data_IF_756767564131
#
_entry.id   IF_756767564131
#
_cell.length_a   1.000
_cell.length_b   1.000
_cell.length_c   1.000
_cell.angle_alpha   90.00
_cell.angle_beta   90.00
_cell.angle_gamma   90.00
#
_symmetry.space_group_name_H-M   'P 1'
#
loop_
_entity.id
_entity.type
_entity.pdbx_description
1 polymer ?
#
# COMPACT_ATOMS: atom_id res chain seq x y z
N UNK A 1 -0.68 -14.41 -8.86
CA UNK A 1 -0.92 -14.38 -7.26
C UNK A 1 0.66 -13.46 -7.02
N UNK A 2 0.60 -11.97 -6.43
CA UNK A 2 1.87 -11.29 -5.88
C UNK A 2 2.45 -11.10 -5.15
N UNK A 3 1.82 -11.77 -3.39
CA UNK A 3 2.92 -11.99 -2.77
C UNK A 3 1.82 -12.68 -2.01
N UNK A 4 2.64 -13.58 -0.78
CA UNK A 4 1.89 -14.02 0.20
C UNK A 4 2.56 -13.70 1.06
N UNK A 5 1.89 -13.16 2.13
CA UNK A 5 1.81 -12.37 3.75
C UNK A 5 1.40 -12.55 4.85
N UNK A 6 1.98 -12.39 5.79
CA UNK A 6 1.20 -13.07 7.21
C UNK A 6 -0.07 -11.93 7.43
N UNK A 7 -1.01 -12.77 7.43
CA UNK A 7 -2.61 -12.15 7.83
C UNK A 7 -3.16 -13.61 8.06
N UNK A 8 -4.07 -12.82 9.07
CA UNK A 8 -5.55 -13.92 9.24
C UNK A 8 -5.13 -15.22 9.57
N UNK A 9 -4.24 -14.94 10.73
CA UNK A 9 -3.33 -15.88 11.76
C UNK A 9 -4.69 -16.70 12.68
N UNK A 10 -5.84 -15.96 12.89
CA UNK A 10 -6.68 -16.39 13.85
C UNK A 10 -7.52 -17.44 12.66
N UNK A 11 -7.25 -17.44 11.52
CA UNK A 11 -8.03 -18.64 10.72
C UNK A 11 -6.94 -19.62 10.52
N UNK A 12 -5.86 -18.93 9.77
CA UNK A 12 -4.49 -20.50 9.54
C UNK A 12 -4.10 -21.30 10.70
N UNK A 13 -3.89 -20.26 11.60
CA UNK A 13 -2.67 -20.49 12.86
C UNK A 13 -1.53 -20.30 12.86
N UNK A 14 -0.39 -20.66 11.50
CA UNK A 14 0.39 -20.73 10.78
C UNK A 14 0.64 -20.12 9.38
N UNK A 15 1.98 -19.05 9.22
CA UNK A 15 2.47 -18.77 8.07
C UNK A 15 2.40 -20.06 7.02
N UNK A 16 3.02 -21.34 7.50
CA UNK A 16 2.81 -22.27 6.99
C UNK A 16 1.88 -23.14 5.85
N UNK A 17 0.70 -22.69 7.00
CA UNK A 17 -0.97 -22.80 6.62
C UNK A 17 -1.54 -22.28 5.68
N UNK A 18 -0.85 -20.74 5.60
CA UNK A 18 -1.35 -19.65 4.71
C UNK A 18 -0.49 -20.29 2.95
N UNK A 19 0.59 -20.79 3.01
CA UNK A 19 1.45 -21.07 2.25
C UNK A 19 0.71 -22.46 1.54
N UNK A 20 0.55 -23.24 2.35
CA UNK A 20 -0.12 -24.52 1.79
C UNK A 20 -1.39 -24.07 1.20
N UNK A 21 -2.37 -23.24 1.61
CA UNK A 21 -3.70 -22.77 0.81
C UNK A 21 -3.43 -22.30 -0.40
N UNK A 22 -2.65 -21.57 -0.27
CA UNK A 22 -2.40 -20.94 -1.52
C UNK A 22 -1.60 -21.46 -2.54
N UNK A 23 -0.51 -22.92 -2.45
CA UNK A 23 -0.43 -23.88 -3.23
C UNK A 23 -1.56 -24.89 -3.32
N UNK A 24 -2.59 -25.02 -2.30
CA UNK A 24 -3.60 -25.90 -3.19
C UNK A 24 -4.62 -25.16 -3.83
N UNK A 25 -4.51 -23.96 -3.95
CA UNK A 25 -5.76 -23.08 -4.43
C UNK A 25 -4.86 -22.63 -6.18
N UNK A 26 -3.54 -22.38 -6.24
CA UNK A 26 -2.82 -22.78 -7.19
C UNK A 26 -3.49 -23.97 -8.07
N UNK A 27 -3.07 -25.36 -7.61
CA UNK A 27 -2.97 -26.19 -8.49
C UNK A 27 -4.78 -26.24 -8.97
N UNK A 28 -5.66 -26.08 -8.08
CA UNK A 28 -6.93 -26.52 -8.62
C UNK A 28 -7.68 -25.11 -10.14
N UNK A 29 -6.59 -24.22 -10.44
CA UNK A 29 -6.77 -23.34 -11.50
C UNK A 29 -6.88 -23.89 -13.00
N UNK A 30 -7.42 -24.22 -13.72
CA UNK A 30 -7.11 -24.88 -14.78
C UNK A 30 -6.91 -24.03 -16.39
N UNK A 31 -7.11 -22.37 -15.95
CA UNK A 31 -7.02 -21.74 -16.89
C UNK A 31 -5.66 -21.03 -16.66
N UNK A 32 -4.50 -19.79 -17.60
CA UNK A 32 -3.82 -19.29 -17.03
C UNK A 32 -3.62 -18.74 -15.89
N UNK A 33 -1.90 -18.55 -15.54
CA UNK A 33 -1.26 -18.97 -14.07
C UNK A 33 -0.47 -17.35 -14.11
N UNK A 34 -0.34 -16.69 -13.31
CA UNK A 34 0.83 -15.71 -13.44
C UNK A 34 0.85 -15.34 -12.06
N UNK A 35 2.18 -15.67 -11.64
CA UNK A 35 2.87 -15.55 -10.59
C UNK A 35 4.09 -14.39 -10.21
N UNK A 36 4.35 -13.44 -9.31
CA UNK A 36 5.36 -12.63 -8.88
C UNK A 36 6.41 -13.91 -8.40
N UNK A 37 7.82 -13.40 -9.57
CA UNK A 37 9.04 -14.14 -9.35
C UNK A 37 9.89 -13.54 -8.53
N UNK A 38 9.80 -11.93 -7.95
CA UNK A 38 10.09 -11.37 -6.55
C UNK A 38 9.74 -11.62 -5.21
N UNK A 39 8.59 -12.10 -5.35
CA UNK A 39 8.15 -12.29 -3.84
C UNK A 39 8.86 -13.79 -3.54
N UNK A 40 9.21 -13.84 -2.81
CA UNK A 40 10.41 -15.66 -2.19
C UNK A 40 9.34 -16.64 -2.13
N UNK A 41 8.25 -16.57 -1.68
CA UNK A 41 6.71 -17.48 -1.52
C UNK A 41 6.27 -17.83 -2.64
N UNK A 42 6.08 -16.56 -3.32
CA UNK A 42 5.29 -16.76 -4.76
C UNK A 42 6.15 -17.54 -5.73
N UNK A 43 7.44 -17.03 -6.02
CA UNK A 43 8.10 -17.94 -6.68
C UNK A 43 8.63 -18.97 -6.58
N UNK A 44 8.85 -19.73 -4.87
CA UNK A 44 8.84 -21.01 -4.74
C UNK A 44 7.68 -21.97 -5.39
N UNK A 45 6.06 -21.26 -5.09
CA UNK A 45 5.08 -21.95 -5.83
C UNK A 45 5.24 -21.85 -7.21
N UNK A 46 5.67 -21.27 -7.15
CA UNK A 46 5.77 -20.50 -8.94
C UNK A 46 6.41 -21.73 -9.46
N UNK A 47 7.65 -22.10 -9.45
CA UNK A 47 8.75 -23.59 -9.14
C UNK A 47 7.89 -24.85 -9.88
N UNK A 48 6.46 -24.91 -9.11
CA UNK A 48 5.89 -26.19 -8.73
C UNK A 48 4.92 -26.42 -9.94
N UNK A 49 4.56 -25.05 -10.72
CA UNK A 49 3.53 -24.92 -11.79
C UNK A 49 3.95 -24.41 -13.09
N UNK A 50 3.14 -25.14 -13.63
CA UNK A 50 3.09 -24.58 -14.81
C UNK A 50 2.17 -23.07 -14.74
N UNK A 51 2.86 -22.28 -14.76
CA UNK A 51 2.63 -20.62 -14.84
C UNK A 51 3.66 -19.51 -15.64
N UNK A 52 2.86 -18.65 -15.59
CA UNK A 52 3.69 -16.92 -16.42
C UNK A 52 4.56 -16.11 -15.42
N UNK A 53 5.73 -16.34 -14.70
CA UNK A 53 6.55 -15.49 -14.04
C UNK A 53 6.41 -13.90 -14.40
N UNK A 54 5.83 -12.86 -13.92
CA UNK A 54 6.55 -11.43 -13.35
C UNK A 54 7.28 -11.23 -12.24
N UNK A 55 7.67 -9.87 -12.58
CA UNK A 55 8.65 -9.27 -11.72
C UNK A 55 9.78 -7.67 -11.93
N UNK A 56 10.35 -7.97 -11.26
CA UNK A 56 11.33 -7.03 -12.17
C UNK A 56 13.02 -8.16 -12.09
N UNK A 57 13.38 -8.98 -11.29
CA UNK A 57 14.17 -10.47 -11.46
C UNK A 57 14.26 -10.33 -12.90
N UNK A 58 15.84 -10.87 -13.14
CA UNK A 58 16.18 -11.25 -14.62
C UNK A 58 15.66 -13.15 -14.72
N UNK A 59 14.78 -13.42 -13.47
CA UNK A 59 14.37 -15.28 -13.87
C UNK A 59 12.71 -14.44 -14.09
N UNK A 60 11.82 -13.73 -14.39
CA UNK A 60 10.99 -13.69 -14.32
C UNK A 60 10.62 -13.63 -15.88
N UNK A 61 9.66 -14.45 -16.86
CA UNK A 61 9.46 -14.38 -17.73
C UNK A 61 8.64 -13.05 -18.42
N UNK A 62 8.53 -12.10 -17.75
CA UNK A 62 7.97 -10.65 -18.19
C UNK A 62 8.25 -9.90 -16.77
N UNK A 63 8.97 -9.16 -17.27
CA UNK A 63 10.16 -8.17 -16.41
C UNK A 63 9.48 -6.62 -17.14
N UNK A 64 9.54 -5.75 -15.58
CA UNK A 64 9.74 -4.58 -15.67
C UNK A 64 10.84 -4.04 -15.14
N UNK A 65 11.97 -3.61 -16.03
CA UNK A 65 12.55 -2.68 -16.37
C UNK A 65 12.85 -1.27 -16.50
N UNK A 66 14.08 -0.48 -16.65
CA UNK A 66 13.81 1.28 -16.94
C UNK A 66 12.82 1.93 -16.14
N UNK A 67 12.36 1.29 -14.62
CA UNK A 67 11.67 2.37 -13.82
C UNK A 67 12.13 3.27 -13.67
N UNK A 68 10.94 4.65 -13.59
CA UNK A 68 11.09 5.81 -13.28
C UNK A 68 9.91 6.21 -12.34
N UNK A 69 10.32 6.40 -11.23
CA UNK A 69 8.93 6.98 -10.33
C UNK A 69 8.90 8.15 -10.52
N UNK A 70 8.54 8.90 -10.79
CA UNK A 70 8.24 10.70 -10.77
C UNK A 70 6.61 11.38 -11.35
N UNK A 71 6.46 12.16 -10.20
CA UNK A 71 5.57 13.20 -10.92
C UNK A 71 4.13 12.61 -10.28
N UNK A 72 4.15 11.72 -9.61
CA UNK A 72 2.73 11.13 -9.63
C UNK A 72 2.99 9.68 -10.19
N UNK A 73 3.56 9.53 -11.41
CA UNK A 73 3.51 8.36 -12.27
C UNK A 73 4.39 7.44 -12.25
N UNK A 74 4.32 6.33 -13.05
CA UNK A 74 5.37 5.34 -13.21
C UNK A 74 5.40 4.59 -14.55
N UNK A 75 6.75 5.17 -14.95
CA UNK A 75 7.25 5.08 -16.45
C UNK A 75 7.99 3.65 -16.68
N UNK A 76 8.29 2.53 -17.04
CA UNK A 76 8.62 1.65 -17.39
C UNK A 76 8.87 0.67 -18.53
N UNK A 77 9.41 0.08 -18.99
CA UNK A 77 9.63 -0.82 -20.07
C UNK A 77 9.01 -2.29 -19.52
N UNK A 78 8.69 -3.02 -20.88
CA UNK A 78 8.42 -4.18 -20.10
C UNK A 78 9.36 -5.27 -21.09
N UNK A 79 9.48 -6.07 -21.01
CA UNK A 79 10.36 -7.64 -21.53
C UNK A 79 10.43 -8.66 -21.21
N UNK A 80 9.53 -9.45 -22.42
CA UNK A 80 9.45 -10.84 -22.07
C UNK A 80 10.29 -11.66 -22.91
N UNK A 81 10.05 -13.07 -22.35
CA UNK A 81 11.31 -13.79 -22.54
C UNK A 81 10.18 -15.25 -23.54
N UNK A 82 10.59 -15.08 -24.75
CA UNK A 82 10.25 -15.89 -25.81
C UNK A 82 9.73 -17.03 -25.88
N UNK A 83 8.79 -17.70 -26.24
CA UNK A 83 8.06 -18.88 -25.92
C UNK A 83 9.56 -19.48 -27.10
N UNK A 84 9.79 -20.80 -26.30
CA UNK A 84 10.56 -21.90 -26.66
C UNK A 84 12.24 -21.44 -26.64
N UNK A 85 12.16 -19.92 -25.72
CA UNK A 85 13.72 -19.70 -25.72
C UNK A 85 14.02 -19.46 -24.17
N UNK A 86 15.60 -20.13 -23.86
CA UNK A 86 15.39 -20.25 -22.70
C UNK A 86 16.27 -18.98 -21.76
N UNK A 87 16.88 -18.16 -23.05
CA UNK A 87 17.47 -16.83 -22.62
C UNK A 87 17.14 -15.40 -23.01
N UNK A 88 16.61 -15.16 -24.31
CA UNK A 88 16.46 -14.16 -24.61
C UNK A 88 15.16 -13.46 -24.30
N UNK A 89 15.59 -12.68 -23.83
CA UNK A 89 14.25 -11.55 -23.27
C UNK A 89 14.38 -10.39 -24.39
N UNK A 90 13.16 -10.13 -24.81
CA UNK A 90 12.68 -9.06 -25.94
C UNK A 90 11.45 -8.00 -25.21
N UNK A 91 12.17 -6.77 -25.67
CA UNK A 91 10.92 -4.99 -25.21
C UNK A 91 10.27 -5.56 -26.06
N UNK A 92 9.20 -5.55 -25.01
CA UNK A 92 7.31 -5.33 -26.12
C UNK A 92 7.41 -4.22 -26.01
N UNK A 93 7.44 -3.58 -25.08
CA UNK A 93 7.10 -1.39 -25.27
C UNK A 93 7.27 -0.99 -23.89
N UNK A 94 7.05 0.13 -23.50
CA UNK A 94 6.78 0.51 -22.60
C UNK A 94 5.61 1.42 -22.28
N UNK A 95 4.99 1.13 -20.88
CA UNK A 95 3.95 1.61 -20.25
C UNK A 95 4.18 3.06 -19.23
N UNK A 96 2.85 3.68 -19.36
CA UNK A 96 2.92 5.09 -18.40
C UNK A 96 1.93 4.80 -17.62
N UNK A 97 2.20 4.33 -15.92
CA UNK A 97 1.02 4.14 -15.32
C UNK A 97 0.52 5.84 -14.95
N UNK A 98 -0.60 6.03 -14.81
CA UNK A 98 -0.66 7.27 -13.73
C UNK A 98 -0.89 6.93 -12.22
N UNK A 99 -0.59 6.15 -12.20
CA UNK A 99 0.03 5.38 -10.78
C UNK A 99 1.24 5.70 -9.87
N UNK A 100 1.73 6.02 -8.49
CA UNK A 100 2.73 6.07 -7.64
C UNK A 100 3.47 5.01 -6.67
N UNK A 101 4.72 4.32 -7.00
CA UNK A 101 5.25 3.29 -6.76
C UNK A 101 5.47 1.77 -6.93
N UNK A 102 6.66 1.34 -6.39
CA UNK A 102 7.04 0.40 -6.96
C UNK A 102 6.13 -0.78 -7.03
N UNK A 103 5.16 -1.00 -5.98
CA UNK A 103 3.94 -2.15 -5.91
C UNK A 103 3.10 -1.62 -7.09
N UNK A 104 2.77 -0.57 -8.05
CA UNK A 104 2.06 -0.65 -8.63
C UNK A 104 2.67 -0.79 -10.06
N UNK A 105 4.19 -0.59 -10.26
CA UNK A 105 4.69 -1.44 -11.59
C UNK A 105 4.62 -2.83 -11.33
N UNK A 106 4.92 -3.25 -10.09
CA UNK A 106 4.90 -5.35 -10.11
C UNK A 106 3.01 -5.26 -10.51
N UNK A 107 2.09 -4.86 -10.16
CA UNK A 107 0.34 -4.73 -10.40
C UNK A 107 0.43 -4.60 -11.45
N UNK A 108 0.95 -3.80 -12.07
CA UNK A 108 1.03 -3.38 -13.57
C UNK A 108 1.04 -4.41 -14.76
N UNK A 109 2.21 -4.64 -14.42
CA UNK A 109 3.35 -6.11 -14.91
C UNK A 109 2.51 -7.37 -14.81
N UNK A 110 2.23 -7.78 -13.97
CA UNK A 110 1.20 -8.78 -13.45
C UNK A 110 -0.25 -8.77 -14.56
N UNK A 111 -1.04 -7.47 -14.78
CA UNK A 111 -1.78 -6.85 -15.16
C UNK A 111 -1.65 -7.36 -16.94
N UNK A 112 -1.03 -6.48 -17.54
CA UNK A 112 -0.28 -6.86 -18.81
C UNK A 112 0.59 -8.02 -18.78
N UNK A 113 0.53 -8.90 -17.59
CA UNK A 113 1.13 -10.33 -18.18
C UNK A 113 -0.07 -11.55 -18.72
N UNK A 114 -1.13 -11.10 -17.46
CA UNK A 114 -2.19 -12.23 -17.61
C UNK A 114 -2.93 -11.43 -18.57
N UNK A 115 -2.98 -10.09 -19.27
CA UNK A 115 -3.76 -10.17 -20.63
C UNK A 115 -2.95 -10.76 -21.33
N UNK A 116 -2.01 -10.49 -22.02
CA UNK A 116 -0.72 -10.78 -22.68
C UNK A 116 -1.11 -12.59 -22.65
N UNK A 117 -1.75 -13.42 -21.82
CA UNK A 117 -1.34 -14.99 -21.66
C UNK A 117 -3.18 -15.16 -21.87
N UNK A 118 -3.96 -14.39 -21.92
CA UNK A 118 -5.07 -14.22 -22.69
C UNK A 118 -5.24 -13.87 -24.12
N UNK A 119 -4.34 -13.38 -24.80
CA UNK A 119 -4.04 -13.76 -25.83
C UNK A 119 -4.67 -11.45 -26.19
N UNK A 120 -4.83 -10.66 -25.24
CA UNK A 120 -4.74 -9.35 -25.59
C UNK A 120 -3.51 -8.69 -25.68
N UNK A 121 -3.25 -7.95 -26.94
CA UNK A 121 -2.09 -7.65 -27.55
C UNK A 121 -1.92 -6.09 -26.27
N UNK A 122 -0.16 -6.52 -26.45
CA UNK A 122 0.33 -5.50 -25.61
C UNK A 122 -0.46 -3.81 -25.77
N UNK A 123 -0.01 -3.49 -26.73
CA UNK A 123 -0.30 -2.14 -26.81
C UNK A 123 -1.53 -1.81 -26.41
N UNK A 124 -2.52 -2.74 -26.29
CA UNK A 124 -3.91 -1.99 -25.99
C UNK A 124 -3.65 -2.64 -24.33
N UNK A 125 -3.39 -3.15 -23.78
CA UNK A 125 -3.25 -3.33 -22.14
C UNK A 125 -2.81 -1.96 -21.82
N UNK A 126 -1.21 -1.91 -22.48
CA UNK A 126 -0.61 -0.73 -21.94
C UNK A 126 -1.59 0.41 -21.78
N UNK A 127 -2.46 0.72 -23.03
CA UNK A 127 -2.95 2.02 -22.91
C UNK A 127 -3.86 1.60 -22.29
N UNK A 128 -4.80 0.57 -22.09
CA UNK A 128 -6.05 0.92 -21.18
C UNK A 128 -5.43 0.93 -19.55
N UNK A 129 -3.95 0.51 -19.28
CA UNK A 129 -3.22 0.84 -18.08
C UNK A 129 -3.09 2.75 -17.88
N UNK A 130 -2.54 3.16 -19.05
CA UNK A 130 -2.57 4.72 -18.90
C UNK A 130 -3.76 5.57 -18.70
N UNK A 131 -5.01 5.19 -18.85
CA UNK A 131 -6.08 6.00 -18.61
C UNK A 131 -6.79 4.83 -16.85
N UNK A 132 -6.20 3.96 -16.53
CA UNK A 132 -6.28 3.88 -15.06
C UNK A 132 -6.25 4.57 -14.32
N UNK A 133 -7.37 4.98 -13.14
CA UNK A 133 -7.39 5.79 -12.36
C UNK A 133 -6.87 5.51 -10.94
N UNK A 134 -6.54 4.22 -10.66
CA UNK A 134 -6.09 4.19 -9.45
C UNK A 134 -7.50 3.09 -8.83
N UNK A 135 -7.68 2.51 -7.82
CA UNK A 135 -9.02 2.10 -7.00
C UNK A 135 -9.01 3.04 -5.76
N UNK A 136 -10.42 3.23 -5.37
CA UNK A 136 -10.51 3.69 -4.36
C UNK A 136 -9.88 3.33 -2.70
N UNK A 137 -9.35 4.11 -2.29
CA UNK A 137 -9.14 3.63 -0.79
C UNK A 137 -7.11 3.17 -0.91
N UNK A 138 -7.29 3.57 -2.36
CA UNK A 138 -5.61 3.72 -2.77
C UNK A 138 -4.78 4.08 -3.08
N UNK A 139 -4.39 5.06 -2.28
CA UNK A 139 -3.57 6.60 -2.46
C UNK A 139 -4.53 7.12 -3.03
N UNK A 140 -5.92 7.28 -2.50
CA UNK A 140 -7.11 8.09 -2.60
C UNK A 140 -7.03 9.43 -2.51
N UNK A 141 -6.62 9.70 -3.32
CA UNK A 141 -6.75 11.61 -3.52
C UNK A 141 -8.03 12.26 -2.26
N UNK A 142 -8.01 12.69 -1.41
CA UNK A 142 -9.82 13.28 -0.91
C UNK A 142 -9.06 14.90 -0.94
N UNK A 143 -8.90 15.30 -1.03
CA UNK A 143 -8.36 16.78 -1.48
C UNK A 143 -7.09 17.65 -1.34
N UNK A 144 -7.52 18.88 -1.30
CA UNK A 144 -5.83 19.94 -0.88
C UNK A 144 -7.00 20.84 -0.36
N UNK A 145 -6.59 21.22 1.12
CA UNK A 145 -6.91 22.73 1.81
C UNK A 145 -6.12 23.04 2.26
N UNK A 146 -5.69 24.71 1.99
CA UNK A 146 -4.30 25.29 2.75
C UNK A 146 -3.41 24.51 2.52
N UNK A 147 -2.67 24.54 1.09
CA UNK A 147 -1.73 23.56 0.56
C UNK A 147 -1.50 22.51 1.61
N UNK A 148 -2.41 21.69 2.27
CA UNK A 148 -2.41 20.75 3.02
C UNK A 148 -2.73 19.30 1.91
N UNK A 149 -2.15 18.17 1.41
CA UNK A 149 -2.45 16.82 0.43
C UNK A 149 -3.39 16.50 1.73
N UNK A 150 -4.60 15.86 1.24
CA UNK A 150 -5.45 14.52 1.91
C UNK A 150 -5.56 13.76 1.21
N UNK A 151 -5.10 12.12 1.75
CA UNK A 151 -4.91 11.08 1.01
C UNK A 151 -5.88 9.77 2.03
N UNK A 152 -6.49 8.91 1.54
CA UNK A 152 -6.67 7.68 1.99
C UNK A 152 -6.22 6.61 1.49
N UNK A 153 -5.75 5.46 2.14
CA UNK A 153 -5.19 4.12 2.15
C UNK A 153 -5.77 3.09 2.90
N UNK A 154 -6.22 1.88 2.20
CA UNK A 154 -6.63 1.10 2.94
C UNK A 154 -5.41 0.32 3.72
N UNK A 155 -4.12 0.44 3.48
CA UNK A 155 -3.46 -0.17 4.02
C UNK A 155 -3.35 -0.48 5.80
N UNK A 156 -3.10 -1.99 5.99
CA UNK A 156 -2.99 -2.27 7.12
C UNK A 156 -1.95 -3.27 7.77
N UNK A 157 -1.44 -3.48 6.89
CA UNK A 157 -0.71 -4.65 7.23
C UNK A 157 0.73 -3.58 7.44
N UNK A 158 2.10 -4.00 7.82
CA UNK A 158 2.96 -3.48 7.82
C UNK A 158 3.80 -3.41 6.81
N UNK A 159 3.88 -4.25 5.43
CA UNK A 159 4.29 -4.16 4.35
C UNK A 159 3.72 -3.45 3.37
N UNK A 160 2.51 -3.64 3.72
CA UNK A 160 1.41 -1.94 2.51
C UNK A 160 1.43 -1.04 2.86
N UNK A 161 1.93 -0.39 4.51
CA UNK A 161 2.58 0.47 4.84
C UNK A 161 3.86 1.27 4.51
N UNK A 162 4.82 0.31 4.07
CA UNK A 162 6.27 0.47 3.34
C UNK A 162 5.60 1.36 2.46
N UNK A 163 4.96 -0.28 1.54
CA UNK A 163 4.82 0.66 0.23
C UNK A 163 4.35 1.77 -0.18
N UNK A 164 3.34 1.99 0.48
CA UNK A 164 2.68 3.07 0.44
C UNK A 164 3.37 4.55 0.60
N UNK A 165 3.66 4.31 1.82
CA UNK A 165 4.79 5.86 2.29
C UNK A 165 5.64 5.66 1.47
N UNK A 166 6.44 4.61 0.70
CA UNK A 166 7.65 4.31 -0.07
C UNK A 166 6.68 5.29 -1.16
N UNK A 167 5.82 4.81 -1.99
CA UNK A 167 5.19 5.65 -3.08
C UNK A 167 5.25 7.32 -2.45
N UNK A 168 4.69 7.61 -1.57
CA UNK A 168 4.38 9.06 -1.53
C UNK A 168 5.78 9.80 -1.14
N UNK A 169 7.10 8.92 -1.28
CA UNK A 169 8.59 9.78 -1.42
C UNK A 169 9.12 9.77 -2.56
N UNK A 170 8.36 8.57 -3.76
CA UNK A 170 9.05 8.76 -4.66
C UNK A 170 8.94 10.14 -5.50
N UNK A 171 7.62 11.18 -5.30
CA UNK A 171 7.86 12.05 -5.91
C UNK A 171 8.73 13.35 -4.80
N UNK A 172 9.81 13.56 -5.10
CA UNK A 172 11.01 14.19 -4.09
C UNK A 172 10.27 15.62 -3.84
N UNK A 173 10.10 16.15 -4.51
CA UNK A 173 9.41 17.84 -4.16
C UNK A 173 7.98 17.62 -4.03
N UNK A 174 7.21 16.44 -4.34
CA UNK A 174 5.68 16.79 -3.69
C UNK A 174 5.32 17.46 -2.45
N UNK A 175 5.72 17.06 -1.21
CA UNK A 175 5.72 17.08 -0.10
C UNK A 175 6.18 17.69 1.08
N UNK A 176 6.81 18.49 1.56
CA UNK A 176 7.92 19.01 3.22
C UNK A 176 7.84 17.63 3.96
N UNK A 177 6.61 17.78 3.95
CA UNK A 177 6.17 16.60 5.48
C UNK A 177 5.34 15.51 5.05
N UNK A 178 5.58 14.15 5.64
CA UNK A 178 4.43 12.68 5.14
C UNK A 178 4.04 12.74 6.71
N UNK A 179 2.80 12.94 7.13
CA UNK A 179 1.91 12.31 8.07
C UNK A 179 1.38 11.54 8.34
N UNK A 180 1.69 10.23 8.58
CA UNK A 180 0.96 8.94 8.98
C UNK A 180 0.01 8.85 9.49
N UNK A 181 -1.28 8.59 9.32
CA UNK A 181 -2.43 8.47 10.53
C UNK A 181 -2.81 7.41 9.66
N UNK A 182 -2.67 6.28 11.18
CA UNK A 182 -2.36 4.84 11.32
C UNK A 182 -4.09 4.66 12.05
N UNK A 183 -5.17 3.13 11.66
CA UNK A 183 -5.52 2.49 12.42
C UNK A 183 -5.62 1.29 12.35
N UNK A 184 -5.07 0.69 13.05
CA UNK A 184 -5.04 -0.63 13.51
C UNK A 184 -6.13 -1.05 13.30
N UNK A 185 -6.40 -2.31 12.84
CA UNK A 185 -7.49 -3.08 13.22
C UNK A 185 -7.36 -4.36 13.69
N UNK A 186 -8.22 -5.19 14.16
CA UNK A 186 -8.04 -6.48 15.10
C UNK A 186 -7.77 -6.48 16.39
N UNK A 187 -8.47 -6.73 17.20
CA UNK A 187 -7.85 -6.80 18.76
C UNK A 187 -7.07 -8.41 18.52
N UNK A 188 -7.23 -8.89 17.94
CA UNK A 188 -6.48 -10.38 18.15
C UNK A 188 -5.13 -10.49 17.28
N UNK A 189 -5.34 -9.49 16.34
CA UNK A 189 -4.03 -9.22 15.24
C UNK A 189 -3.28 -8.62 16.56
N UNK A 190 -3.69 -7.03 16.54
CA UNK A 190 -3.10 -6.56 17.80
C UNK A 190 -2.12 -6.85 18.73
N UNK A 191 -3.08 -7.98 19.43
CA UNK A 191 -2.53 -8.49 20.08
C UNK A 191 -1.07 -9.38 19.97
N UNK A 192 -1.16 -10.18 19.09
CA UNK A 192 -0.10 -10.98 18.30
C UNK A 192 1.54 -10.76 17.45
N UNK A 193 0.76 -9.29 16.40
CA UNK A 193 1.57 -9.09 15.39
C UNK A 193 1.89 -6.82 15.73
N UNK A 194 1.55 -6.42 16.58
CA UNK A 194 1.60 -4.87 17.06
C UNK A 194 3.54 -4.74 16.50
N UNK A 195 3.98 -5.12 17.27
CA UNK A 195 5.62 -5.50 17.21
C UNK A 195 6.04 -5.46 15.69
N UNK A 196 5.39 -6.01 14.65
CA UNK A 196 5.64 -5.96 13.61
C UNK A 196 5.98 -5.03 12.76
N UNK A 197 4.67 -3.68 13.59
CA UNK A 197 4.47 -2.39 12.36
C UNK A 197 5.96 -1.60 13.13
N UNK A 198 6.58 -1.53 14.17
CA UNK A 198 7.90 -0.96 14.28
C UNK A 198 8.73 -0.61 13.35
N UNK A 199 8.51 -0.77 12.48
CA UNK A 199 9.56 -0.56 11.30
C UNK A 199 8.79 -0.22 9.76
N UNK A 200 7.53 0.12 9.97
CA UNK A 200 6.68 0.38 9.04
C UNK A 200 6.46 1.72 8.50
N UNK A 201 7.07 2.58 9.57
CA UNK A 201 6.69 4.01 8.99
C UNK A 201 7.84 4.75 8.89
N UNK A 202 8.67 3.89 8.52
CA UNK A 202 10.35 4.77 8.27
C UNK A 202 10.27 6.09 7.23
N UNK A 203 9.15 6.01 6.36
CA UNK A 203 9.03 7.37 4.88
C UNK A 203 8.18 7.88 5.33
N UNK A 204 8.05 7.71 6.73
CA UNK A 204 6.94 8.75 7.37
C UNK A 204 7.74 9.58 8.43
N UNK A 205 7.42 11.16 8.22
CA UNK A 205 8.00 12.33 8.97
C UNK A 205 7.19 12.21 10.28
N UNK A 206 6.02 12.01 10.90
CA UNK A 206 5.33 12.06 11.59
C UNK A 206 4.35 10.79 11.51
N UNK A 207 4.25 10.23 12.83
CA UNK A 207 3.33 9.41 12.96
C UNK A 207 2.09 9.18 13.57
N UNK A 208 1.09 9.22 13.74
CA UNK A 208 -0.04 9.43 14.29
C UNK A 208 -0.99 8.24 14.57
N UNK A 209 -1.05 7.76 15.49
CA UNK A 209 -2.00 5.99 15.80
C UNK A 209 -3.09 6.30 16.86
N UNK A 210 -4.24 5.63 16.17
CA UNK A 210 -5.44 5.96 16.82
C UNK A 210 -6.18 4.97 17.40
N UNK A 211 -7.10 4.55 17.94
CA UNK A 211 -7.46 3.29 18.63
C UNK A 211 -7.79 2.27 17.71
N UNK A 212 -7.99 1.05 17.94
CA UNK A 212 -8.06 -0.24 16.89
C UNK A 212 -9.58 -0.33 16.50
N UNK A 213 -9.97 -0.44 15.13
CA UNK A 213 -10.87 -0.81 14.71
C UNK A 213 -11.07 -2.22 15.00
N UNK A 214 -12.44 -2.65 15.36
CA UNK A 214 -12.48 -3.89 15.93
C UNK A 214 -12.70 -4.83 14.97
N UNK A 215 -13.65 -4.65 13.91
CA UNK A 215 -13.66 -5.22 12.63
C UNK A 215 -14.06 -6.89 12.46
N UNK A 216 -15.24 -7.02 14.07
CA UNK A 216 -16.13 -7.75 14.51
C UNK A 216 -15.25 -8.71 15.43
N UNK A 217 -13.99 -8.22 15.98
CA UNK A 217 -13.55 -8.84 17.38
C UNK A 217 -13.84 -8.13 18.15
N UNK A 218 -13.33 -9.18 19.39
CA UNK A 218 -13.69 -8.58 20.63
C UNK A 218 -12.60 -7.99 21.14
N UNK A 219 -13.00 -6.77 22.00
CA UNK A 219 -11.79 -6.00 23.00
C UNK A 219 -11.17 -6.51 23.89
N UNK A 220 -9.61 -6.70 23.43
CA UNK A 220 -8.74 -7.47 24.79
C UNK A 220 -8.45 -6.38 25.92
N UNK A 221 -8.44 -6.93 27.25
CA UNK A 221 -7.80 -6.02 28.15
C UNK A 221 -6.29 -5.74 28.07
N UNK A 222 -6.56 -4.31 27.59
CA UNK A 222 -4.21 -4.34 27.86
C UNK A 222 -4.47 -3.58 25.92
N UNK A 223 -5.01 -4.44 25.41
CA UNK A 223 -4.59 -4.18 23.65
C UNK A 223 -5.31 -3.13 22.83
N UNK A 224 -4.41 -2.05 22.61
CA UNK A 224 -5.17 -0.81 22.10
C UNK A 224 -4.11 -0.27 21.36
N UNK A 225 -4.31 0.50 20.24
CA UNK A 225 -3.38 1.50 18.93
C UNK A 225 -2.19 1.73 20.10
N UNK A 226 -1.90 1.93 21.29
CA UNK A 226 -0.89 2.42 21.96
C UNK A 226 0.23 1.03 21.81
N UNK A 227 0.03 -0.03 21.59
CA UNK A 227 1.04 -1.17 21.12
C UNK A 227 1.94 -1.05 19.81
N UNK A 228 1.61 -0.35 19.17
CA UNK A 228 2.32 -0.20 17.48
C UNK A 228 3.02 1.16 18.03
N UNK A 229 2.55 2.44 18.73
CA UNK A 229 2.98 3.29 19.26
C UNK A 229 4.65 2.74 20.06
N UNK A 230 4.48 1.97 20.94
CA UNK A 230 5.28 1.72 21.87
C UNK A 230 6.47 0.56 21.22
N UNK A 231 6.19 -0.06 19.96
CA UNK A 231 6.71 -0.63 19.15
C UNK A 231 7.63 0.42 18.24
N UNK A 232 7.09 0.96 17.94
CA UNK A 232 7.96 1.94 17.13
C UNK A 232 9.02 2.83 17.78
N UNK A 233 8.39 3.23 18.87
CA UNK A 233 9.46 4.39 19.81
C UNK A 233 10.78 3.37 20.43
N UNK A 234 10.51 1.88 21.30
CA UNK A 234 11.43 1.36 21.06
C UNK A 234 12.57 0.70 20.15
N UNK A 235 11.84 0.83 18.56
CA UNK A 235 12.96 0.68 17.75
C UNK A 235 13.54 1.51 16.90
N UNK A 236 12.71 2.95 17.06
CA UNK A 236 13.29 4.21 16.60
C UNK A 236 13.21 4.97 17.77
N UNK A 237 13.85 5.50 18.81
CA UNK A 237 14.23 6.16 19.42
C UNK A 237 13.84 8.14 19.22
N UNK A 238 13.15 9.18 19.28
CA UNK A 238 13.01 10.38 18.18
C UNK A 238 12.27 10.22 16.79
N UNK A 239 11.83 8.88 17.03
CA UNK A 239 10.86 8.83 16.16
C UNK A 239 9.61 9.88 16.17
N UNK A 240 9.41 10.73 15.73
CA UNK A 240 7.80 11.82 16.33
C UNK A 240 6.60 11.02 15.92
N UNK A 241 5.79 10.42 17.41
CA UNK A 241 4.69 9.26 16.90
C UNK A 241 3.68 9.94 18.29
N UNK A 242 2.65 9.91 17.50
CA UNK A 242 1.59 10.42 18.92
C UNK A 242 0.48 9.44 18.76
N UNK A 243 -0.31 9.04 20.26
CA UNK A 243 -1.00 7.99 20.05
C UNK A 243 -2.79 9.02 21.11
N UNK A 244 -3.38 9.12 19.96
CA UNK A 244 -4.98 9.97 19.93
C UNK A 244 -5.73 8.85 19.52
N UNK A 245 -6.23 8.59 20.79
CA UNK A 245 -7.31 7.26 20.88
C UNK A 245 -8.69 7.84 20.39
N UNK A 246 -9.26 8.71 20.79
CA UNK A 246 -10.22 9.17 20.46
C UNK A 246 -10.59 10.16 19.14
N UNK A 247 -11.24 10.08 18.24
CA UNK A 247 -11.95 10.59 16.70
C UNK A 247 -11.46 12.00 16.56
N UNK A 248 -12.75 12.76 17.94
CA UNK A 248 -12.47 14.16 17.94
C UNK A 248 -11.11 14.39 18.14
N UNK A 249 -10.37 14.32 19.16
CA UNK A 249 -9.39 14.77 19.44
C UNK A 249 -8.09 14.49 18.51
N UNK A 250 -8.33 13.46 17.86
CA UNK A 250 -7.47 13.07 16.49
C UNK A 250 -8.16 14.11 15.42
N UNK A 251 -9.14 14.73 14.95
CA UNK A 251 -9.34 15.18 14.00
C UNK A 251 -9.05 16.90 14.26
N UNK A 252 -9.29 17.18 15.60
CA UNK A 252 -8.74 18.83 16.23
C UNK A 252 -6.93 18.76 16.37
N UNK A 253 -5.97 17.49 16.78
CA UNK A 253 -5.22 17.62 16.62
C UNK A 253 -4.66 17.86 14.97
N UNK A 254 -5.23 16.86 14.53
CA UNK A 254 -4.84 17.17 12.66
C UNK A 254 -5.26 18.74 12.16
N UNK A 255 -6.25 19.59 12.41
CA UNK A 255 -6.81 20.30 12.09
C UNK A 255 -5.76 21.60 12.62
N UNK A 256 -5.11 21.51 13.78
CA UNK A 256 -4.75 22.70 14.19
C UNK A 256 -2.90 22.41 14.23
N UNK A 257 -2.44 20.89 13.44
CA UNK A 257 -0.94 21.05 13.44
C UNK A 257 -0.19 20.52 12.17
N UNK A 258 -1.24 20.25 11.03
CA UNK A 258 -0.83 20.15 9.86
C UNK A 258 -0.71 21.66 9.14
N UNK A 259 0.07 21.88 8.39
CA UNK A 259 0.85 23.19 7.54
C UNK A 259 1.30 22.39 6.34
N UNK A 260 0.47 24.19 5.54
CA UNK A 260 1.02 23.75 3.98
C UNK A 260 2.26 23.67 4.10
N UNK A 261 1.97 22.23 2.29
CA UNK A 261 3.35 21.74 1.68
C UNK A 261 2.98 20.13 2.98
N UNK A 262 2.41 19.73 3.75
CA UNK A 262 2.17 18.39 4.31
C UNK A 262 1.35 17.50 2.70
N UNK A 263 1.54 16.48 3.59
CA UNK A 263 0.62 15.33 2.98
C UNK A 263 0.41 14.97 4.39
N UNK A 264 -1.32 14.63 4.66
CA UNK A 264 -1.51 13.80 5.40
C UNK A 264 -2.08 12.47 4.92
N UNK A 265 -1.79 11.38 5.25
CA UNK A 265 -2.29 9.91 4.60
C UNK A 265 -2.88 9.33 5.62
N UNK A 266 -3.85 9.41 5.70
CA UNK A 266 -5.00 8.01 6.73
C UNK A 266 -4.71 6.58 5.80
N UNK A 267 -4.23 5.63 7.18
CA UNK A 267 -3.97 3.82 6.39
C UNK A 267 -5.04 3.38 7.41
N UNK A 268 -5.72 2.39 7.23
CA UNK A 268 -6.68 1.52 7.73
C UNK A 268 -7.47 0.70 6.88
N UNK A 269 -7.89 -0.20 7.43
CA UNK A 269 -9.02 -0.66 6.29
C UNK A 269 -10.57 -0.37 7.48
N UNK A 270 -10.50 0.45 8.82
CA UNK A 270 -11.96 0.68 8.80
C UNK A 270 -11.97 2.13 9.09
N UNK A 271 -13.09 3.24 9.34
CA UNK A 271 -13.79 4.10 9.47
C UNK A 271 -12.71 5.56 9.22
N UNK A 272 -11.37 5.32 9.28
CA UNK A 272 -10.07 6.02 9.31
C UNK A 272 -10.20 6.65 7.92
N UNK A 273 -10.85 6.56 6.50
CA UNK A 273 -11.16 6.30 5.76
C UNK A 273 -12.29 7.58 5.37
N UNK A 274 -13.07 7.85 6.57
CA UNK A 274 -13.73 9.23 6.18
C UNK A 274 -12.72 10.74 7.11
N UNK A 275 -11.81 10.45 7.89
CA UNK A 275 -10.94 11.15 8.50
C UNK A 275 -10.24 12.53 7.69
N UNK A 276 -10.27 12.42 6.26
CA UNK A 276 -9.29 13.79 5.14
C UNK A 276 -10.93 14.84 5.56
N UNK A 277 -12.05 13.79 5.13
CA UNK A 277 -13.15 14.97 4.57
C UNK A 277 -13.27 15.72 6.54
N UNK A 278 -13.06 14.72 7.50
CA UNK A 278 -13.24 15.44 9.03
C UNK A 278 -12.60 16.70 8.98
N UNK A 279 -11.24 16.52 8.69
CA UNK A 279 -10.36 17.45 9.08
C UNK A 279 -10.19 18.51 8.11
N UNK A 280 -10.75 18.18 7.35
CA UNK A 280 -11.04 19.42 6.05
C UNK A 280 -12.35 20.49 6.16
N UNK A 281 -13.09 19.70 6.96
CA UNK A 281 -14.50 20.67 6.62
C UNK A 281 -13.93 21.05 8.24
N UNK A 282 -13.39 20.77 9.32
CA UNK A 282 -13.38 21.60 10.68
C UNK A 282 -12.42 22.88 10.30
N UNK A 283 -11.18 22.38 8.97
CA UNK A 283 -10.24 23.41 9.19
C UNK A 283 -11.02 24.42 8.19
N UNK A 284 -12.05 24.47 7.69
CA UNK A 284 -12.68 25.58 6.97
C UNK A 284 -13.49 26.06 7.70
N UNK A 285 -14.24 25.52 8.25
CA UNK A 285 -14.79 26.07 9.69
C UNK A 285 -14.44 27.05 10.30
N UNK A 286 -13.05 26.58 10.74
CA UNK A 286 -12.41 27.64 11.96
C UNK A 286 -11.93 28.91 11.47
N UNK A 287 -11.15 28.63 9.82
CA UNK A 287 -11.25 29.97 9.08
C UNK A 287 -12.62 30.57 9.06
N UNK A 288 -13.27 30.22 8.64
CA UNK A 288 -14.54 30.55 8.50
C UNK A 288 -15.01 31.76 9.69
N UNK A 289 -15.44 31.38 10.75
CA UNK A 289 -15.16 31.66 12.07
C UNK A 289 -14.20 32.87 12.14
N UNK A 290 -13.14 32.65 12.25
CA UNK A 290 -12.19 33.66 12.01
C UNK A 290 -12.37 34.94 11.81
N UNK A 291 -12.84 34.77 10.54
CA UNK A 291 -12.83 35.70 9.10
C UNK A 291 -14.26 36.61 9.66
N UNK A 292 -15.08 35.96 10.09
CA UNK A 292 -16.56 36.68 10.75
C UNK A 292 -16.44 37.73 11.92
N UNK A 293 -15.15 37.56 12.74
CA UNK A 293 -14.84 38.04 13.61
C UNK A 293 -14.11 39.24 13.86
N UNK A 294 -13.46 39.49 12.63
CA UNK A 294 -12.59 40.34 11.58
C UNK A 294 -13.04 41.22 11.24
#
# INVERSE_FOLDING_TARGET
MTNVDVDHLDHFATFDNIVESFEQYVKKIDGPKVMCADDAVTAKIAAKQACRTYGRSINADVRAVNVVLADGRSRFDVEARQSGSSSLQVLVGSVDLPLRGEHNVLNATAALTMAMELGVEFVVAAQALSSFRGVARRFDMRGVDDGVTFVDDYAHLPNEIIAVLRGARDATDAWSRVVAVFQPNRFNRMSVMSSAYADAFGDADVVVVTDIYSSGTTPIPGVTGKLVVDAIERNHPGKRVEWIAQREELVSFLASTLTSGDLCISMGCGDVAQLPDEVISLRQSSRTNEARKR
#
